data_IF_162155820719
#
_entry.id   IF_162155820719
#
_cell.length_a   1.000
_cell.length_b   1.000
_cell.length_c   1.000
_cell.angle_alpha   90.00
_cell.angle_beta   90.00
_cell.angle_gamma   90.00
#
_symmetry.space_group_name_H-M   'P 1'
#
loop_
_entity.id
_entity.type
_entity.pdbx_description
1 polymer ?
#
# COMPACT_ATOMS: atom_id res chain seq x y z
N UNK A 1 37.92 23.51 44.08
CA UNK A 1 37.89 23.14 43.08
C UNK A 1 38.46 22.01 41.82
N UNK A 2 38.17 20.80 41.77
CA UNK A 2 39.08 19.89 40.81
C UNK A 2 38.94 19.81 39.85
N UNK A 3 40.41 20.52 39.41
CA UNK A 3 40.46 20.43 37.50
C UNK A 3 40.14 19.35 37.07
N UNK A 4 39.07 19.00 35.85
CA UNK A 4 38.56 18.11 35.07
C UNK A 4 39.82 18.23 33.99
N UNK A 5 40.58 17.03 34.32
CA UNK A 5 41.55 16.39 33.13
C UNK A 5 40.87 16.99 31.82
N UNK A 6 41.42 17.79 30.81
CA UNK A 6 40.80 17.88 29.60
C UNK A 6 40.81 15.90 28.67
N UNK A 7 41.34 15.65 29.23
CA UNK A 7 41.41 14.24 28.29
C UNK A 7 39.97 13.42 29.05
N UNK A 8 39.94 14.04 29.92
CA UNK A 8 38.09 13.54 30.57
C UNK A 8 37.14 13.89 29.58
N UNK A 9 37.64 15.04 29.12
CA UNK A 9 36.50 16.05 28.52
C UNK A 9 36.25 15.07 26.96
N UNK A 10 37.40 14.86 26.14
CA UNK A 10 37.24 14.10 25.36
C UNK A 10 37.00 12.81 25.23
N UNK A 11 37.04 11.95 26.05
CA UNK A 11 36.35 10.71 26.26
C UNK A 11 35.49 10.73 26.24
N UNK A 12 33.93 11.71 27.35
CA UNK A 12 33.21 11.60 27.30
C UNK A 12 32.56 12.41 25.94
N UNK A 13 32.98 13.36 25.07
CA UNK A 13 32.56 13.39 23.98
C UNK A 13 32.53 12.16 22.81
N UNK A 14 33.59 11.69 22.55
CA UNK A 14 33.86 10.41 22.02
C UNK A 14 32.55 9.10 22.12
N UNK A 15 32.20 9.02 23.49
CA UNK A 15 31.61 8.27 24.05
C UNK A 15 30.06 8.56 23.16
N UNK A 16 29.56 9.59 23.61
CA UNK A 16 28.41 10.17 23.25
C UNK A 16 28.53 10.14 21.53
N UNK A 17 29.69 10.32 20.67
CA UNK A 17 29.45 9.99 19.24
C UNK A 17 29.18 8.66 18.79
N UNK A 18 29.43 7.51 19.36
CA UNK A 18 29.70 6.02 19.03
C UNK A 18 27.78 5.86 19.13
N UNK A 19 27.24 6.85 20.20
CA UNK A 19 25.89 6.22 20.50
C UNK A 19 24.91 6.68 19.49
N UNK A 20 25.23 8.08 18.65
CA UNK A 20 24.25 8.79 17.96
C UNK A 20 24.56 7.87 16.76
N UNK A 21 25.88 7.05 16.46
CA UNK A 21 25.83 6.54 14.97
C UNK A 21 24.92 4.87 15.29
N UNK A 22 24.50 4.91 16.08
CA UNK A 22 23.99 2.77 15.98
C UNK A 22 22.17 3.70 16.25
N UNK A 23 21.49 4.20 15.99
CA UNK A 23 20.41 4.88 15.95
C UNK A 23 19.90 5.16 14.55
N UNK A 24 20.26 4.85 13.48
CA UNK A 24 19.62 4.47 12.21
C UNK A 24 18.72 3.73 12.30
N UNK A 25 17.82 3.44 12.41
CA UNK A 25 16.63 2.42 11.56
C UNK A 25 17.23 2.44 10.19
N UNK A 26 18.13 1.44 10.44
CA UNK A 26 18.96 0.61 9.16
C UNK A 26 17.61 0.27 8.55
N UNK A 27 17.34 1.07 6.86
CA UNK A 27 16.27 1.25 6.45
C UNK A 27 16.57 0.18 4.96
N UNK A 28 16.22 -1.18 5.54
CA UNK A 28 16.95 -2.03 4.85
C UNK A 28 16.23 -2.68 3.71
N UNK A 29 15.24 -1.85 3.50
CA UNK A 29 14.02 -1.91 1.96
C UNK A 29 15.14 -1.03 1.37
N UNK A 30 15.53 -2.29 0.59
CA UNK A 30 17.01 -2.03 -0.33
C UNK A 30 16.45 -2.80 -1.62
N UNK A 31 15.35 -3.53 -2.15
CA UNK A 31 15.32 -4.27 -3.39
C UNK A 31 13.82 -3.68 -3.71
N UNK A 32 14.35 -2.64 -4.81
CA UNK A 32 13.21 -1.93 -5.30
C UNK A 32 12.07 -3.17 -6.38
N UNK A 33 11.26 -3.08 -5.90
CA UNK A 33 9.85 -3.94 -6.85
C UNK A 33 9.23 -3.20 -8.08
N UNK A 34 8.83 -2.64 -7.68
CA UNK A 34 7.97 -1.83 -8.90
C UNK A 34 8.07 -0.48 -8.61
N UNK A 35 8.53 0.15 -9.90
CA UNK A 35 8.20 1.95 -9.97
C UNK A 35 7.23 2.52 -10.93
N UNK A 36 6.28 3.52 -10.47
CA UNK A 36 5.97 3.65 -11.37
C UNK A 36 5.77 5.52 -11.22
N UNK A 37 5.60 6.26 -12.62
CA UNK A 37 5.71 7.64 -12.82
C UNK A 37 4.53 7.98 -13.71
N UNK A 38 3.63 8.98 -12.84
CA UNK A 38 2.53 9.43 -13.94
C UNK A 38 2.18 10.90 -13.19
N UNK A 39 1.05 11.68 -13.50
CA UNK A 39 0.20 12.06 -12.83
C UNK A 39 -0.85 11.55 -12.04
N UNK A 40 -0.88 11.75 -10.69
CA UNK A 40 -1.93 11.21 -9.38
C UNK A 40 -2.80 12.02 -8.81
N UNK A 41 -2.83 13.39 -9.55
CA UNK A 41 -3.98 14.29 -8.55
C UNK A 41 -4.37 15.58 -10.43
N UNK A 42 -3.58 15.08 -11.63
CA UNK A 42 -4.36 16.17 -12.63
C UNK A 42 -3.69 17.82 -12.51
N UNK A 43 -2.24 17.76 -11.83
CA UNK A 43 -1.96 18.92 -11.97
C UNK A 43 -0.72 19.17 -13.15
N UNK A 44 -1.12 18.15 -14.24
CA UNK A 44 0.33 17.97 -15.12
C UNK A 44 1.72 17.75 -14.88
N UNK A 45 2.19 17.33 -13.09
CA UNK A 45 3.36 17.11 -12.93
C UNK A 45 3.47 15.34 -13.08
N UNK A 46 4.35 14.90 -13.10
CA UNK A 46 4.98 13.73 -12.36
C UNK A 46 5.34 13.39 -11.37
N UNK A 47 4.02 12.43 -10.44
CA UNK A 47 4.38 11.87 -9.58
C UNK A 47 5.45 10.80 -9.55
N UNK A 48 5.59 10.11 -8.64
CA UNK A 48 6.05 8.84 -8.18
C UNK A 48 5.47 7.78 -7.35
N UNK A 49 5.23 6.64 -7.28
CA UNK A 49 5.38 5.62 -6.83
C UNK A 49 6.59 4.42 -6.87
N UNK A 50 6.80 4.05 -5.63
CA UNK A 50 7.45 3.08 -5.59
C UNK A 50 7.37 2.04 -4.36
N UNK A 51 7.55 0.53 -4.85
CA UNK A 51 7.34 -0.64 -4.13
C UNK A 51 8.66 -0.91 -4.17
N UNK A 52 8.90 -0.73 -2.59
CA UNK A 52 10.30 -1.67 -1.99
C UNK A 52 10.29 -3.13 -1.10
N UNK A 53 11.23 -3.90 -0.98
CA UNK A 53 11.51 -5.04 0.06
C UNK A 53 12.70 -5.06 0.96
N UNK A 54 12.12 -5.26 1.50
CA UNK A 54 13.70 -5.81 3.17
C UNK A 54 13.90 -7.21 2.70
N UNK A 55 14.43 -7.71 1.50
CA UNK A 55 15.10 -9.07 1.62
C UNK A 55 15.95 -9.51 2.76
N UNK A 56 16.04 -9.03 3.23
CA UNK A 56 17.39 -8.99 4.84
C UNK A 56 16.09 -9.80 5.83
N UNK A 57 14.77 -9.04 5.85
CA UNK A 57 14.10 -9.22 7.07
C UNK A 57 13.80 -10.66 6.62
N UNK A 58 13.12 -11.76 7.63
CA UNK A 58 12.90 -12.90 7.44
C UNK A 58 11.41 -13.23 7.13
N UNK A 59 10.61 -11.91 7.11
CA UNK A 59 9.32 -11.79 6.95
C UNK A 59 9.19 -11.23 5.58
N UNK A 60 10.30 -10.43 4.77
CA UNK A 60 10.74 -10.17 4.04
C UNK A 60 9.07 -9.40 3.60
N UNK A 61 9.16 -8.26 4.44
CA UNK A 61 8.01 -7.15 4.37
C UNK A 61 8.54 -6.10 3.10
N UNK A 62 7.49 -5.38 2.32
CA UNK A 62 6.89 -4.51 1.34
C UNK A 62 6.82 -3.20 1.63
N UNK A 63 7.09 -2.36 1.31
CA UNK A 63 6.92 -0.70 1.42
C UNK A 63 6.33 -0.31 0.18
N UNK A 64 4.93 0.08 0.53
CA UNK A 64 4.68 1.57 -0.65
C UNK A 64 5.31 3.23 -0.02
N UNK A 65 5.81 3.04 -1.30
CA UNK A 65 6.14 5.02 -1.01
C UNK A 65 5.60 5.75 -2.54
N UNK A 66 4.82 6.91 -1.77
CA UNK A 66 4.40 7.62 -2.60
C UNK A 66 4.42 9.20 -2.65
N UNK A 67 5.32 9.72 -3.83
CA UNK A 67 5.82 11.13 -3.97
C UNK A 67 4.66 12.02 -4.71
N UNK A 68 4.88 13.19 -4.27
CA UNK A 68 3.83 14.24 -4.94
C UNK A 68 4.96 14.83 -5.77
N UNK A 69 5.06 15.64 -6.83
CA UNK A 69 5.94 16.82 -7.09
C UNK A 69 4.83 17.94 -6.91
N UNK A 70 6.78 18.67 -6.74
CA UNK A 70 6.06 20.39 -5.85
C UNK A 70 6.30 21.20 -6.96
N UNK A 71 5.93 22.45 -6.85
CA UNK A 71 6.24 23.41 -7.94
C UNK A 71 7.66 23.40 -8.20
N UNK A 72 8.63 23.41 -7.78
CA UNK A 72 10.03 23.26 -7.87
C UNK A 72 10.24 22.07 -8.14
N UNK A 73 9.82 20.77 -8.71
CA UNK A 73 10.08 20.19 -9.32
C UNK A 73 10.94 19.00 -8.12
N UNK A 74 10.98 18.98 -6.77
CA UNK A 74 11.60 18.47 -6.14
C UNK A 74 9.98 17.37 -5.47
N UNK A 75 10.48 15.75 -5.15
CA UNK A 75 9.39 15.28 -4.91
C UNK A 75 9.37 14.72 -3.70
N UNK A 76 8.06 15.23 -3.03
CA UNK A 76 7.88 15.34 -1.22
C UNK A 76 6.91 13.45 -1.55
N UNK A 77 7.61 13.03 0.00
CA UNK A 77 6.70 11.93 0.03
C UNK A 77 5.98 12.30 0.88
N UNK A 78 4.33 11.84 0.41
CA UNK A 78 3.19 11.77 1.37
C UNK A 78 2.97 10.68 1.91
N UNK A 79 3.15 9.20 1.46
CA UNK A 79 2.93 7.81 2.02
C UNK A 79 4.34 7.15 1.96
N UNK A 80 4.19 6.41 3.31
CA UNK A 80 4.79 5.65 3.32
C UNK A 80 4.42 4.54 4.49
N UNK A 81 4.09 3.22 3.96
CA UNK A 81 3.40 2.18 4.30
C UNK A 81 3.83 1.01 4.14
N UNK A 82 3.76 0.16 4.96
CA UNK A 82 4.70 -1.54 5.28
C UNK A 82 3.47 -2.07 5.93
N UNK A 83 1.77 -1.88 6.06
CA UNK A 83 1.20 -2.37 6.46
C UNK A 83 0.11 -2.84 4.92
N UNK A 84 0.27 -2.23 4.18
CA UNK A 84 -1.09 -2.43 2.93
C UNK A 84 -0.29 -4.14 2.37
N UNK A 85 1.03 -3.88 2.03
CA UNK A 85 1.44 -5.32 1.88
C UNK A 85 1.49 -5.99 3.06
N UNK A 86 0.96 -7.35 2.29
CA UNK A 86 1.81 -8.66 3.90
C UNK A 86 2.82 -8.78 3.36
N UNK A 87 3.51 -9.36 3.98
CA UNK A 87 5.03 -9.81 3.63
C UNK A 87 5.08 -10.93 3.45
N UNK A 88 6.14 -11.54 2.23
CA UNK A 88 6.15 -12.68 1.71
C UNK A 88 5.82 -13.85 2.79
N UNK A 89 6.52 -13.98 3.66
CA UNK A 89 6.46 -14.92 4.90
C UNK A 89 5.97 -14.19 6.12
N UNK A 90 4.60 -13.99 6.26
CA UNK A 90 4.13 -13.35 7.85
C UNK A 90 4.51 -14.32 8.67
N UNK A 91 4.67 -13.66 9.73
CA UNK A 91 5.11 -14.27 10.95
C UNK A 91 3.74 -15.28 11.62
N UNK A 92 2.27 -15.13 11.37
CA UNK A 92 1.46 -16.03 11.56
C UNK A 92 1.91 -17.25 10.46
N UNK A 93 2.67 -17.33 9.56
CA UNK A 93 2.61 -18.62 8.50
C UNK A 93 3.98 -19.13 9.12
N UNK A 94 4.87 -18.83 10.37
CA UNK A 94 5.58 -19.67 10.66
C UNK A 94 6.84 -19.22 9.65
N UNK A 95 7.57 -18.82 9.15
CA UNK A 95 8.50 -19.01 7.97
C UNK A 95 7.58 -19.58 6.58
N UNK A 96 6.24 -19.41 6.15
CA UNK A 96 6.16 -20.24 5.19
C UNK A 96 5.27 -19.15 4.13
N UNK A 97 5.71 -19.34 3.07
CA UNK A 97 4.72 -18.30 1.89
C UNK A 97 3.46 -18.13 2.23
N UNK A 98 3.52 -16.43 1.85
CA UNK A 98 1.99 -15.92 2.08
C UNK A 98 0.82 -16.96 0.93
N UNK A 99 1.60 -17.08 -0.43
CA UNK A 99 1.00 -17.43 -1.56
C UNK A 99 0.68 -16.13 -2.17
N UNK A 100 0.64 -15.32 -1.64
CA UNK A 100 0.14 -13.50 -2.52
C UNK A 100 1.16 -12.99 -3.22
N UNK A 101 1.64 -12.53 -4.16
CA UNK A 101 2.42 -11.88 -4.61
C UNK A 101 2.35 -10.26 -4.11
N UNK A 102 3.48 -9.75 -4.56
CA UNK A 102 3.09 -8.02 -4.31
C UNK A 102 2.46 -7.37 -5.33
N UNK A 103 1.53 -6.74 -4.83
CA UNK A 103 0.54 -6.02 -4.99
C UNK A 103 0.61 -4.93 -6.45
N UNK A 104 0.14 -4.74 -7.88
CA UNK A 104 0.47 -4.32 -8.96
C UNK A 104 0.06 -2.54 -8.54
N UNK A 105 0.84 -1.51 -8.83
CA UNK A 105 0.04 -0.22 -8.92
C UNK A 105 0.92 0.78 -10.18
N UNK A 106 -0.36 1.34 -10.45
CA UNK A 106 -0.39 1.87 -11.58
C UNK A 106 -0.92 3.37 -11.06
N UNK A 107 -0.82 4.46 -12.01
CA UNK A 107 -1.57 5.21 -12.02
C UNK A 107 -2.89 5.76 -13.18
N UNK A 108 -4.05 5.56 -13.22
CA UNK A 108 -4.78 5.61 -14.17
C UNK A 108 -6.07 7.12 -13.66
N UNK A 109 -5.75 7.61 -14.71
CA UNK A 109 -7.06 8.83 -14.91
C UNK A 109 -6.83 9.52 -13.26
N UNK A 110 -5.76 10.11 -13.32
CA UNK A 110 -5.26 10.80 -12.17
C UNK A 110 -5.56 9.88 -10.60
N UNK A 111 -5.26 8.90 -10.62
CA UNK A 111 -5.82 7.76 -9.28
C UNK A 111 -4.89 7.35 -8.86
N UNK A 112 -4.69 6.25 -8.36
CA UNK A 112 -3.78 5.17 -7.84
C UNK A 112 -4.62 4.17 -7.67
N UNK A 113 -4.26 3.19 -9.02
CA UNK A 113 -5.15 1.71 -8.57
C UNK A 113 -4.05 0.78 -8.22
N UNK A 114 -4.54 -0.27 -7.02
CA UNK A 114 -3.54 -1.27 -6.52
C UNK A 114 -4.74 -2.54 -7.03
N UNK A 115 -3.67 -3.15 -7.91
CA UNK A 115 -4.49 -4.68 -7.98
C UNK A 115 -3.79 -5.97 -7.08
N UNK A 116 -4.42 -6.85 -6.75
CA UNK A 116 -3.92 -8.13 -6.20
C UNK A 116 -4.61 -9.16 -6.49
N UNK A 117 -3.62 -10.06 -6.50
CA UNK A 117 -4.58 -11.66 -6.26
C UNK A 117 -4.18 -12.76 -5.32
N UNK A 118 -5.19 -12.70 -4.80
CA UNK A 118 -5.17 -13.08 -3.18
C UNK A 118 -6.14 -14.33 -3.55
N UNK A 119 -5.42 -15.69 -2.85
CA UNK A 119 -6.38 -16.93 -2.90
C UNK A 119 -7.45 -17.06 -3.91
N UNK A 120 -7.03 -16.93 -5.44
CA UNK A 120 -7.45 -16.88 -6.91
C UNK A 120 -8.55 -15.54 -6.87
N UNK A 121 -8.61 -15.14 -5.97
CA UNK A 121 -9.53 -13.96 -6.07
C UNK A 121 -8.85 -12.47 -6.20
N UNK A 122 -8.84 -12.05 -8.03
CA UNK A 122 -8.75 -10.57 -7.94
C UNK A 122 -9.05 -9.25 -7.82
N UNK A 123 -8.31 -8.39 -7.04
CA UNK A 123 -9.07 -7.10 -6.58
C UNK A 123 -8.51 -6.29 -6.53
N UNK A 124 -9.49 -4.70 -7.11
CA UNK A 124 -8.31 -3.78 -7.40
C UNK A 124 -9.19 -2.67 -6.79
N UNK A 125 -8.56 -2.04 -5.81
CA UNK A 125 -8.74 -1.04 -5.03
C UNK A 125 -8.29 0.63 -5.70
N UNK A 126 -9.31 1.45 -5.79
CA UNK A 126 -8.93 2.93 -6.82
C UNK A 126 -9.32 3.84 -5.44
N UNK A 127 -7.62 4.85 -5.29
CA UNK A 127 -7.53 5.73 -4.12
C UNK A 127 -7.41 6.74 -5.35
N UNK A 128 -7.71 7.98 -4.19
CA UNK A 128 -8.16 9.39 -4.94
C UNK A 128 -7.43 10.23 -4.03
N UNK A 129 -6.55 10.87 -4.63
CA UNK A 129 -6.07 12.39 -3.55
C UNK A 129 -7.04 13.16 -3.20
N UNK A 130 -6.98 13.70 -1.83
CA UNK A 130 -8.15 14.59 -1.08
C UNK A 130 -7.08 15.10 -0.13
N UNK A 131 -6.82 16.35 -0.65
CA UNK A 131 -6.15 17.15 0.74
C UNK A 131 -5.09 16.72 1.15
N UNK A 132 -4.13 16.49 0.29
CA UNK A 132 -3.13 15.34 0.62
C UNK A 132 -3.27 13.89 1.11
N UNK A 133 -4.27 13.63 1.38
CA UNK A 133 -4.48 11.95 1.58
C UNK A 133 -5.04 11.36 0.45
N UNK A 134 -4.37 10.16 0.95
CA UNK A 134 -5.05 9.20 -0.59
C UNK A 134 -6.02 8.17 0.41
N UNK A 135 -7.50 8.44 -0.58
CA UNK A 135 -8.39 7.94 -0.21
C UNK A 135 -8.96 7.03 -0.86
N UNK A 136 -9.54 5.68 -0.25
CA UNK A 136 -10.10 4.67 -1.06
C UNK A 136 -11.30 4.78 -1.50
N UNK A 137 -11.43 5.12 -2.62
CA UNK A 137 -13.05 5.09 -2.82
C UNK A 137 -13.81 4.28 -4.02
N UNK A 138 -13.10 3.07 -4.57
CA UNK A 138 -13.60 1.71 -5.22
C UNK A 138 -13.01 0.67 -4.77
N UNK A 139 -13.40 -0.30 -4.74
CA UNK A 139 -13.29 -1.50 -4.77
C UNK A 139 -14.16 -2.56 -5.61
N UNK A 140 -13.07 -3.41 -6.22
CA UNK A 140 -13.82 -4.16 -7.21
C UNK A 140 -13.33 -5.75 -7.31
N UNK A 141 -13.99 -6.80 -6.84
CA UNK A 141 -13.42 -7.73 -6.90
C UNK A 141 -14.02 -9.13 -7.85
N UNK A 142 -12.94 -9.92 -8.44
CA UNK A 142 -13.59 -10.65 -9.50
C UNK A 142 -13.09 -12.22 -8.91
N UNK A 143 -14.21 -13.45 -8.92
CA UNK A 143 -13.32 -14.78 -8.64
C UNK A 143 -14.29 -15.74 -9.36
N UNK A 144 -13.13 -16.64 -10.27
CA UNK A 144 -13.68 -17.20 -11.07
C UNK A 144 -13.91 -18.89 -10.56
N UNK A 145 -15.20 -19.54 -11.49
CA UNK A 145 -15.36 -20.65 -10.84
C UNK A 145 -14.67 -21.92 -11.26
N UNK A 146 -13.54 -21.39 -12.49
CA UNK A 146 -13.06 -22.66 -13.21
C UNK A 146 -13.58 -22.95 -13.99
N UNK A 147 -14.91 -22.74 -14.66
CA UNK A 147 -15.31 -22.76 -16.00
C UNK A 147 -16.10 -22.10 -16.77
N UNK A 148 -17.14 -21.09 -16.33
CA UNK A 148 -17.84 -20.57 -17.66
C UNK A 148 -18.21 -19.16 -16.34
N UNK A 149 -17.97 -18.92 -14.87
CA UNK A 149 -18.86 -18.17 -14.48
C UNK A 149 -18.11 -17.53 -12.98
N UNK A 150 -17.97 -15.97 -13.57
CA UNK A 150 -17.02 -15.16 -12.43
C UNK A 150 -18.20 -14.01 -11.07
N UNK A 151 -17.98 -14.37 -10.23
CA UNK A 151 -18.22 -14.25 -8.51
C UNK A 151 -17.52 -12.68 -8.59
N UNK A 152 -18.52 -11.35 -8.97
CA UNK A 152 -18.41 -10.02 -9.08
C UNK A 152 -18.99 -9.50 -7.90
N UNK A 153 -18.12 -8.71 -7.39
CA UNK A 153 -18.47 -7.33 -6.01
C UNK A 153 -17.88 -6.22 -6.60
N UNK A 154 -18.43 -5.17 -6.05
CA UNK A 154 -18.41 -3.54 -6.53
C UNK A 154 -19.00 -3.08 -5.73
N UNK A 155 -17.62 -2.20 -5.00
CA UNK A 155 -18.19 -1.58 -3.78
C UNK A 155 -17.78 -0.08 -3.86
N UNK A 156 -18.89 0.89 -4.30
CA UNK A 156 -18.46 2.21 -4.22
C UNK A 156 -18.69 3.03 -2.71
N UNK A 157 -17.50 3.29 -1.99
CA UNK A 157 -17.43 3.97 -0.89
C UNK A 157 -18.03 5.30 -0.73
N UNK A 158 -17.75 6.34 -1.91
CA UNK A 158 -18.61 7.26 -1.76
C UNK A 158 -19.88 7.37 -2.03
N UNK A 159 -20.72 6.67 -3.07
CA UNK A 159 -21.99 6.56 -3.17
C UNK A 159 -22.40 5.31 -1.78
N UNK A 160 -21.80 4.96 -0.87
CA UNK A 160 -21.90 3.77 -0.07
C UNK A 160 -22.61 2.78 -0.46
N UNK A 161 -22.09 2.25 -1.80
CA UNK A 161 -23.20 1.19 -2.23
C UNK A 161 -22.05 -0.40 -2.69
N UNK A 162 -22.78 -1.33 -1.99
CA UNK A 162 -22.34 -2.81 -2.84
C UNK A 162 -22.86 -3.54 -3.64
N UNK A 163 -22.65 -3.64 -5.08
CA UNK A 163 -23.32 -4.35 -5.62
C UNK A 163 -22.64 -5.93 -5.84
N UNK A 164 -23.33 -7.21 -5.89
CA UNK A 164 -22.55 -8.68 -5.87
C UNK A 164 -23.44 -9.30 -7.05
N UNK A 165 -23.20 -10.16 -8.03
CA UNK A 165 -23.68 -10.61 -9.06
C UNK A 165 -22.90 -11.30 -9.72
N UNK A 166 -23.66 -12.55 -10.70
CA UNK A 166 -22.88 -14.00 -11.01
C UNK A 166 -23.08 -13.14 -12.18
N UNK A 167 -21.52 -13.45 -13.31
CA UNK A 167 -21.73 -13.08 -14.62
C UNK A 167 -21.05 -14.75 -15.99
N UNK A 168 -21.83 -14.95 -16.89
CA UNK A 168 -21.35 -16.03 -17.69
C UNK A 168 -20.69 -15.37 -18.48
N UNK A 169 -19.67 -16.11 -18.80
CA UNK A 169 -18.48 -15.69 -19.79
C UNK A 169 -18.45 -15.51 -21.14
N UNK A 170 -18.81 -14.21 -21.86
CA UNK A 170 -19.09 -14.08 -23.01
C UNK A 170 -20.81 -13.61 -23.04
N UNK A 171 -21.39 -13.34 -22.20
CA UNK A 171 -23.07 -12.92 -21.68
C UNK A 171 -22.84 -11.55 -21.02
N UNK A 172 -23.75 -10.74 -21.65
CA UNK A 172 -24.17 -9.71 -20.88
C UNK A 172 -25.11 -9.64 -19.61
N UNK A 173 -25.98 -10.68 -19.44
CA UNK A 173 -26.60 -11.25 -18.99
C UNK A 173 -25.87 -10.96 -17.22
N UNK A 174 -26.49 -10.19 -16.20
CA UNK A 174 -26.11 -10.46 -15.03
C UNK A 174 -27.09 -11.07 -14.40
N UNK A 175 -26.33 -12.41 -13.53
CA UNK A 175 -27.38 -13.31 -12.57
C UNK A 175 -27.12 -12.68 -11.06
N UNK A 176 -28.08 -13.17 -10.45
CA UNK A 176 -28.00 -13.26 -9.20
C UNK A 176 -27.78 -11.43 -8.28
N UNK A 177 -27.98 -10.65 -9.26
CA UNK A 177 -27.30 -9.26 -8.29
C UNK A 177 -28.43 -9.03 -7.67
N UNK A 178 -27.51 -8.37 -6.53
CA UNK A 178 -27.92 -7.95 -5.10
C UNK A 178 -27.46 -6.68 -5.00
N UNK A 179 -27.68 -5.88 -4.20
CA UNK A 179 -27.17 -4.35 -4.20
C UNK A 179 -27.83 -4.01 -2.39
N UNK A 180 -26.53 -3.28 -2.10
CA UNK A 180 -26.44 -3.67 -0.47
C UNK A 180 -26.16 -2.03 -0.41
N UNK A 181 -26.95 -1.23 0.68
CA UNK A 181 -25.86 0.08 1.46
C UNK A 181 -25.21 -0.71 2.52
N UNK A 182 -23.86 0.60 2.18
CA UNK A 182 -22.41 0.45 2.51
C UNK A 182 -22.73 1.79 4.30
N UNK A 183 -22.30 1.03 5.69
CA UNK A 183 -22.24 2.07 6.45
C UNK A 183 -21.09 2.52 6.44
N UNK A 184 -20.42 3.81 6.22
CA UNK A 184 -19.07 4.44 6.42
C UNK A 184 -19.37 5.81 7.13
N UNK A 185 -18.73 6.05 7.97
CA UNK A 185 -18.11 7.39 9.15
C UNK A 185 -17.43 8.12 7.64
N UNK A 186 -16.36 7.33 7.37
CA UNK A 186 -15.37 8.40 6.42
C UNK A 186 -14.39 7.02 5.67
N UNK A 187 -13.64 7.83 4.57
CA UNK A 187 -13.36 7.33 3.73
C UNK A 187 -11.91 6.80 3.97
N UNK A 188 -11.26 5.37 3.86
CA UNK A 188 -10.12 4.19 4.78
C UNK A 188 -9.39 5.51 3.87
N UNK A 189 -8.04 5.82 4.79
CA UNK A 189 -7.09 6.18 4.16
C UNK A 189 -5.90 5.17 3.82
N UNK A 190 -5.34 5.17 3.04
CA UNK A 190 -4.22 4.40 2.60
C UNK A 190 -2.89 4.39 3.83
N UNK A 191 -2.38 4.93 4.24
CA UNK A 191 -1.27 5.00 5.73
C UNK A 191 -1.67 4.10 6.89
N UNK A 192 -3.16 4.02 6.60
CA UNK A 192 -4.07 3.49 7.74
C UNK A 192 -4.82 2.20 7.54
N UNK A 193 -4.63 1.33 6.27
CA UNK A 193 -4.99 0.72 5.87
C UNK A 193 -4.42 -1.07 5.71
N UNK A 194 -4.57 -1.70 6.43
CA UNK A 194 -3.57 -3.01 6.55
C UNK A 194 -4.10 -3.87 4.82
N UNK A 195 -3.43 -5.17 4.92
CA UNK A 195 -3.72 -6.01 4.05
C UNK A 195 -4.68 -6.57 4.82
N UNK A 196 -4.77 -6.58 6.12
CA UNK A 196 -6.31 -7.62 6.58
C UNK A 196 -7.56 -6.58 6.92
N UNK A 197 -7.20 -5.33 6.34
CA UNK A 197 -8.25 -4.21 6.47
C UNK A 197 -9.08 -4.35 5.21
N UNK A 198 -8.32 -4.31 3.98
CA UNK A 198 -9.02 -4.63 2.37
C UNK A 198 -9.55 -5.95 2.26
N UNK A 199 -8.79 -6.61 2.98
CA UNK A 199 -9.60 -8.30 3.11
C UNK A 199 -11.12 -8.29 3.25
N UNK A 200 -11.47 -7.12 4.73
CA UNK A 200 -12.72 -7.40 5.30
C UNK A 200 -14.17 -6.79 4.77
N UNK A 201 -13.42 -5.97 2.89
CA UNK A 201 -14.82 -5.42 2.51
C UNK A 201 -15.45 -6.72 1.84
#
# INVERSE_FOLDING_TARGET
MKKISSSIVIFILLFNANLYSQNVNKNNFTSLIQEEVGDLNNDKRNDRIMVEMDITDKTQPSRLQIFLSQPNKKLQLVVSSTKLIEGQYPSRKNGEYSGNNVPDFFIENGKLIMLTDIDHRKSSYEFRLNKNNFELVKISRVKWDGKDTTFETKIDLIAKTKIEYEQVTGSEKLLNKKKKEIKINALPKIQDLSFSDLEKF
#
